data_IF_305280203858
#
_entry.id   IF_305280203858
#
_cell.length_a   1.000
_cell.length_b   1.000
_cell.length_c   1.000
_cell.angle_alpha   90.00
_cell.angle_beta   90.00
_cell.angle_gamma   90.00
#
_symmetry.space_group_name_H-M   'P 1'
#
loop_
_entity.id
_entity.type
_entity.pdbx_description
1 polymer ?
#
# COMPACT_ATOMS: atom_id res chain seq x y z
N UNK A 1 8.61 -13.46 -9.11
CA UNK A 1 8.24 -14.07 -10.29
C UNK A 1 6.86 -13.23 -10.80
N UNK A 2 7.32 -12.16 -11.67
CA UNK A 2 6.31 -11.22 -11.79
C UNK A 2 5.67 -11.83 -12.98
N UNK A 3 4.09 -11.75 -12.84
CA UNK A 3 3.01 -11.81 -13.55
C UNK A 3 3.19 -10.76 -15.05
N UNK A 4 4.32 -11.57 -15.83
CA UNK A 4 3.87 -10.58 -17.03
C UNK A 4 2.30 -9.82 -17.45
N UNK A 5 2.02 -9.34 -17.63
CA UNK A 5 1.08 -8.35 -17.76
C UNK A 5 1.20 -8.05 -19.58
N UNK A 6 1.94 -8.00 -19.90
CA UNK A 6 2.50 -7.44 -21.33
C UNK A 6 2.18 -8.94 -22.65
N UNK A 7 1.73 -9.98 -21.42
CA UNK A 7 1.72 -11.73 -22.86
C UNK A 7 0.34 -12.35 -22.47
N UNK A 8 -0.23 -11.47 -21.77
CA UNK A 8 -1.65 -11.27 -21.63
C UNK A 8 -2.60 -11.36 -22.50
N UNK A 9 -2.81 -12.25 -23.91
CA UNK A 9 -3.45 -12.23 -24.58
C UNK A 9 -4.85 -12.13 -24.83
N UNK A 10 -5.34 -10.94 -25.16
CA UNK A 10 -6.87 -10.44 -25.14
C UNK A 10 -7.81 -11.56 -24.81
N UNK A 11 -8.01 -12.56 -25.38
CA UNK A 11 -8.57 -14.14 -25.31
C UNK A 11 -8.37 -14.95 -23.68
N UNK A 12 -7.31 -14.28 -23.18
CA UNK A 12 -7.18 -14.64 -22.00
C UNK A 12 -7.70 -14.10 -20.66
N UNK A 13 -7.63 -12.68 -21.01
CA UNK A 13 -8.39 -11.61 -20.06
C UNK A 13 -10.14 -12.00 -20.24
N UNK A 14 -10.53 -11.96 -21.64
CA UNK A 14 -12.02 -12.78 -21.65
C UNK A 14 -12.48 -13.72 -21.23
N UNK A 15 -11.56 -14.40 -20.50
CA UNK A 15 -11.39 -16.11 -19.82
C UNK A 15 -11.69 -15.25 -18.08
N UNK A 16 -11.05 -14.88 -17.71
CA UNK A 16 -11.14 -13.95 -16.38
C UNK A 16 -12.65 -13.26 -16.55
N UNK A 17 -13.25 -12.77 -17.52
CA UNK A 17 -14.53 -12.11 -16.93
C UNK A 17 -15.59 -13.16 -16.64
N UNK A 18 -15.22 -14.46 -16.48
CA UNK A 18 -16.13 -15.23 -16.40
C UNK A 18 -16.15 -15.25 -14.46
N UNK A 19 -14.83 -15.17 -13.90
CA UNK A 19 -14.58 -14.79 -12.53
C UNK A 19 -15.60 -13.87 -12.17
N UNK A 20 -15.98 -12.81 -12.55
CA UNK A 20 -16.82 -11.66 -12.39
C UNK A 20 -18.48 -12.16 -12.55
N UNK A 21 -18.51 -13.23 -13.14
CA UNK A 21 -19.75 -13.69 -13.43
C UNK A 21 -20.22 -14.34 -11.83
N UNK A 22 -18.94 -15.11 -11.63
CA UNK A 22 -19.07 -16.36 -9.88
C UNK A 22 -19.21 -14.99 -8.77
N UNK A 23 -18.52 -13.78 -8.63
CA UNK A 23 -18.82 -12.99 -7.72
C UNK A 23 -20.29 -12.32 -8.21
N UNK A 24 -20.57 -12.17 -9.03
CA UNK A 24 -22.11 -11.27 -9.40
C UNK A 24 -23.14 -12.52 -8.80
N UNK A 25 -22.69 -14.11 -9.10
CA UNK A 25 -23.45 -15.24 -8.87
C UNK A 25 -23.97 -15.15 -7.21
N UNK A 26 -22.59 -14.74 -6.59
CA UNK A 26 -22.31 -14.67 -4.94
C UNK A 26 -23.50 -13.64 -4.41
N UNK A 27 -23.52 -12.29 -5.23
CA UNK A 27 -24.15 -10.97 -5.40
C UNK A 27 -25.82 -11.45 -5.27
N UNK A 28 -25.84 -12.72 -5.98
CA UNK A 28 -27.72 -12.53 -6.09
C UNK A 28 -28.55 -12.78 -4.62
N UNK A 29 -27.69 -13.49 -3.53
CA UNK A 29 -28.21 -13.36 -2.29
C UNK A 29 -28.05 -12.48 -2.01
N UNK A 30 -29.59 -11.52 -1.47
CA UNK A 30 -29.35 -10.11 -0.73
C UNK A 30 -28.99 -10.35 0.53
N UNK A 31 -28.42 -10.97 1.45
CA UNK A 31 -27.82 -10.92 2.16
C UNK A 31 -26.29 -10.82 2.29
N UNK A 32 -25.85 -11.58 1.50
CA UNK A 32 -24.15 -11.03 0.57
C UNK A 32 -24.14 -10.10 0.25
N UNK A 33 -25.20 -9.49 -0.40
CA UNK A 33 -25.16 -8.14 -1.63
C UNK A 33 -25.13 -6.80 -0.64
N UNK A 34 -25.96 -6.94 0.24
CA UNK A 34 -26.30 -6.10 1.59
C UNK A 34 -24.84 -5.97 2.35
N UNK A 35 -24.05 -7.44 2.85
CA UNK A 35 -23.20 -7.24 3.46
C UNK A 35 -21.84 -6.39 2.78
N UNK A 36 -21.74 -6.97 1.16
CA UNK A 36 -20.64 -6.14 0.56
C UNK A 36 -21.12 -4.59 0.09
N UNK A 37 -22.13 -4.20 0.34
CA UNK A 37 -22.08 -2.88 -0.68
C UNK A 37 -22.05 -1.70 1.06
N UNK A 38 -22.58 -2.52 2.39
CA UNK A 38 -21.98 -2.39 3.65
C UNK A 38 -20.24 -2.15 3.51
N UNK A 39 -19.34 -2.95 3.44
CA UNK A 39 -18.04 -2.84 3.59
C UNK A 39 -17.89 -2.25 2.24
N UNK A 40 -18.23 -1.29 0.99
CA UNK A 40 -17.77 -0.86 0.08
C UNK A 40 -18.43 0.82 0.51
N UNK A 41 -19.57 0.78 0.91
CA UNK A 41 -19.94 1.90 1.33
C UNK A 41 -18.58 2.55 2.62
N UNK A 42 -18.05 1.84 3.47
CA UNK A 42 -17.28 1.86 5.02
C UNK A 42 -15.95 2.44 3.55
N UNK A 43 -15.70 1.71 2.71
CA UNK A 43 -14.18 2.13 2.26
C UNK A 43 -13.94 2.96 1.60
N UNK A 44 -15.20 4.18 1.55
CA UNK A 44 -15.23 5.46 0.89
C UNK A 44 -14.37 6.27 2.19
N UNK A 45 -14.78 5.99 3.41
CA UNK A 45 -14.38 6.64 4.62
C UNK A 45 -13.02 6.39 4.94
N UNK A 46 -12.60 5.06 4.88
CA UNK A 46 -11.26 4.90 4.68
C UNK A 46 -10.28 4.69 4.22
N UNK A 47 -10.88 5.38 2.65
CA UNK A 47 -10.07 5.75 1.58
C UNK A 47 -9.32 7.31 1.70
N UNK A 48 -10.44 8.12 2.32
CA UNK A 48 -10.10 9.57 2.28
C UNK A 48 -9.15 9.68 4.12
N UNK A 49 -9.43 8.30 5.30
CA UNK A 49 -7.99 8.69 5.71
C UNK A 49 -6.72 7.84 5.60
N UNK A 50 -7.39 7.08 4.34
CA UNK A 50 -5.80 6.68 3.91
C UNK A 50 -5.02 7.78 2.69
N UNK A 51 -6.02 8.35 2.67
CA UNK A 51 -5.20 9.53 1.55
C UNK A 51 -4.44 10.43 2.95
N UNK A 52 -4.96 10.83 4.08
CA UNK A 52 -4.53 11.84 4.63
C UNK A 52 -3.70 11.21 5.34
N UNK A 53 -3.21 9.91 5.85
CA UNK A 53 -2.20 9.30 6.18
C UNK A 53 -1.18 9.62 5.63
N UNK A 54 -1.35 8.87 4.28
CA UNK A 54 -0.33 8.92 2.94
C UNK A 54 -0.11 10.50 2.64
N UNK A 55 -0.69 12.13 3.04
CA UNK A 55 0.07 13.40 3.36
C UNK A 55 1.18 12.86 4.18
N UNK A 56 0.46 12.40 5.48
CA UNK A 56 1.18 12.66 6.62
C UNK A 56 2.77 12.37 6.13
N UNK A 57 2.22 10.56 6.02
CA UNK A 57 3.96 9.99 5.34
C UNK A 57 4.66 10.81 4.85
N UNK A 58 3.73 11.29 3.77
CA UNK A 58 5.26 12.07 2.41
C UNK A 58 5.59 13.04 3.04
N UNK A 59 5.14 13.95 3.88
CA UNK A 59 5.51 15.24 4.87
C UNK A 59 6.93 14.52 5.78
N UNK A 60 6.60 13.56 6.43
CA UNK A 60 7.28 12.92 7.70
C UNK A 60 8.63 12.54 6.36
N UNK A 61 8.39 11.37 5.47
CA UNK A 61 9.39 11.54 4.87
C UNK A 61 10.23 12.39 4.46
N UNK A 62 9.61 13.52 3.73
CA UNK A 62 10.28 14.77 3.14
C UNK A 62 11.23 15.34 4.15
N UNK A 63 10.64 15.11 5.76
CA UNK A 63 11.46 15.48 6.88
C UNK A 63 13.17 14.89 7.06
N UNK A 64 12.97 13.57 6.44
CA UNK A 64 14.06 12.70 7.04
C UNK A 64 14.92 12.88 6.30
N UNK A 65 14.36 12.56 5.23
CA UNK A 65 15.35 12.76 3.52
C UNK A 65 16.40 13.97 4.05
N UNK A 66 15.61 15.09 4.12
CA UNK A 66 15.97 16.69 4.25
C UNK A 66 17.50 16.59 5.33
N UNK A 67 16.86 15.80 7.01
CA UNK A 67 17.82 16.09 8.07
C UNK A 67 18.47 14.30 8.23
N UNK A 68 18.23 13.49 7.30
CA UNK A 68 19.22 12.13 7.75
C UNK A 68 19.62 11.61 6.37
N UNK A 69 19.24 12.35 5.18
CA UNK A 69 19.47 11.77 4.02
C UNK A 69 21.14 12.00 3.70
N UNK A 70 21.83 12.15 4.67
CA UNK A 70 23.41 12.88 4.51
C UNK A 70 23.85 11.97 5.00
N UNK A 71 23.56 11.11 6.25
CA UNK A 71 24.41 9.91 6.84
C UNK A 71 24.15 8.46 5.95
N UNK A 72 25.74 8.33 6.14
CA UNK A 72 25.91 7.14 5.05
C UNK A 72 25.07 5.63 5.60
N UNK A 73 25.21 5.71 7.11
CA UNK A 73 24.07 4.58 7.74
C UNK A 73 22.80 4.61 7.57
N UNK A 74 22.35 5.74 7.27
CA UNK A 74 20.66 5.55 7.22
C UNK A 74 20.59 5.98 5.70
N UNK A 75 21.65 6.27 4.39
CA UNK A 75 20.85 6.24 3.22
C UNK A 75 20.35 5.06 2.84
N UNK A 76 20.14 3.82 3.10
CA UNK A 76 19.67 3.11 3.02
C UNK A 76 17.81 3.04 3.35
N UNK A 77 17.63 4.39 3.92
CA UNK A 77 16.26 3.94 4.24
C UNK A 77 16.17 5.32 4.20
N UNK A 78 16.47 6.46 4.15
CA UNK A 78 16.44 8.15 3.55
C UNK A 78 17.74 8.86 2.35
N UNK A 79 17.75 8.15 1.48
CA UNK A 79 18.20 8.48 0.19
C UNK A 79 17.64 9.56 -0.45
N UNK A 80 16.01 8.64 -1.00
CA UNK A 80 15.31 9.59 -1.68
C UNK A 80 13.86 9.39 -1.25
N UNK A 81 13.29 10.40 -1.74
CA UNK A 81 11.81 10.60 -1.38
C UNK A 81 10.93 9.14 -1.42
N UNK A 82 11.34 7.95 -2.41
CA UNK A 82 10.96 6.94 -2.84
C UNK A 82 10.94 5.78 -1.73
N UNK A 83 12.18 5.40 -0.90
CA UNK A 83 12.62 4.68 0.29
C UNK A 83 12.27 5.59 1.18
N UNK A 84 12.18 6.67 1.70
CA UNK A 84 12.03 7.26 2.65
C UNK A 84 10.17 7.19 3.16
N UNK A 85 9.27 7.44 1.80
CA UNK A 85 8.03 6.62 1.93
C UNK A 85 8.08 5.46 2.08
N UNK A 86 8.24 4.34 1.40
CA UNK A 86 8.64 2.83 2.07
C UNK A 86 9.16 3.06 3.59
N UNK A 87 10.19 3.27 4.09
CA UNK A 87 10.30 2.99 5.03
C UNK A 87 9.30 3.53 6.88
N UNK A 88 8.83 5.00 5.70
CA UNK A 88 7.86 5.49 6.85
C UNK A 88 6.37 4.71 6.62
N UNK A 89 6.48 3.52 5.55
CA UNK A 89 5.19 2.58 6.04
C UNK A 89 5.45 1.70 6.34
N UNK A 90 6.57 0.75 6.41
CA UNK A 90 6.89 0.04 7.09
C UNK A 90 6.87 0.21 8.86
N UNK A 91 7.45 1.40 9.21
CA UNK A 91 6.97 2.18 10.60
C UNK A 91 5.75 2.32 10.90
N UNK A 92 4.85 2.86 10.00
CA UNK A 92 3.59 2.72 10.32
C UNK A 92 3.01 1.86 10.37
N UNK A 93 3.12 0.38 9.70
CA UNK A 93 2.42 -1.10 9.83
C UNK A 93 3.17 -1.80 10.68
N UNK A 94 4.17 -1.16 11.47
CA UNK A 94 5.05 -1.52 12.58
C UNK A 94 6.42 -3.16 12.00
N UNK A 95 6.34 -3.00 10.90
CA UNK A 95 7.10 -3.59 9.98
C UNK A 95 8.41 -3.14 10.30
N UNK A 96 9.40 -4.10 10.41
CA UNK A 96 11.02 -3.81 10.84
C UNK A 96 11.33 -2.68 11.66
N UNK A 97 10.68 -2.17 11.83
CA UNK A 97 10.38 -0.63 12.90
C UNK A 97 12.02 -0.99 13.80
N UNK A 98 11.88 -2.08 14.84
CA UNK A 98 13.12 -2.23 15.96
C UNK A 98 14.41 -1.81 14.81
N UNK A 99 14.67 -2.62 13.92
CA UNK A 99 15.97 -2.80 12.72
C UNK A 99 16.35 -1.14 12.40
N UNK A 100 14.96 -0.49 12.43
CA UNK A 100 15.28 1.00 11.53
C UNK A 100 15.73 1.67 13.21
N UNK A 101 15.11 1.65 13.79
CA UNK A 101 14.94 2.47 15.09
C UNK A 101 16.68 2.23 15.55
N UNK A 102 16.98 1.26 15.96
CA UNK A 102 18.36 0.66 16.40
C UNK A 102 19.50 1.34 15.26
N UNK A 103 19.61 1.21 13.96
CA UNK A 103 20.20 1.83 13.14
C UNK A 103 20.47 3.27 13.34
N UNK A 104 19.21 4.13 14.00
CA UNK A 104 19.05 5.59 14.05
C UNK A 104 19.16 5.60 15.02
N UNK A 105 19.72 5.07 16.56
CA UNK A 105 20.32 5.39 17.48
C UNK A 105 21.64 5.24 17.22
N UNK A 106 22.16 4.41 16.58
CA UNK A 106 23.79 4.23 16.60
C UNK A 106 24.08 5.26 15.65
N UNK A 107 23.51 6.00 14.51
CA UNK A 107 23.75 7.00 13.56
C UNK A 107 24.52 8.05 14.27
#
# INVERSE_FOLDING_TARGET
EGVSLAAASPMRMLRLVRLVRIIKGLMVFEELKLLCVGMVSSLSAVFWAFVLLAVLMYLGSLFCVILLGKNLQLSQYFNGVGQALFTHFMIVTLEAWPDISDDVIEA
#
